data_IF_016775687456
#
_entry.id   IF_016775687456
#
_cell.length_a   1.000
_cell.length_b   1.000
_cell.length_c   1.000
_cell.angle_alpha   90.00
_cell.angle_beta   90.00
_cell.angle_gamma   90.00
#
_symmetry.space_group_name_H-M   'P 1'
#
loop_
_entity.id
_entity.type
_entity.pdbx_description
1 polymer ?
#
# COMPACT_ATOMS: atom_id res chain seq x y z
N UNK A 1 -7.57 -39.24 17.88
CA UNK A 1 -7.58 -38.21 17.31
C UNK A 1 -7.01 -36.79 17.73
N UNK A 2 -6.17 -36.67 18.93
CA UNK A 2 -4.94 -35.69 19.34
C UNK A 2 -3.80 -35.55 18.32
N UNK A 3 -3.46 -36.73 17.93
CA UNK A 3 -2.22 -36.44 16.64
C UNK A 3 -2.94 -35.73 15.61
N UNK A 4 -3.83 -36.25 14.97
CA UNK A 4 -4.10 -35.67 13.71
C UNK A 4 -4.28 -33.68 14.01
N UNK A 5 -4.64 -33.51 14.93
CA UNK A 5 -5.00 -32.08 15.30
C UNK A 5 -3.69 -31.44 15.84
N UNK A 6 -2.92 -32.14 16.45
CA UNK A 6 -1.54 -31.83 16.54
C UNK A 6 -0.60 -31.44 15.31
N UNK A 7 -1.08 -32.36 14.14
CA UNK A 7 -0.55 -32.01 12.89
C UNK A 7 -0.63 -30.82 12.30
N UNK A 8 -2.10 -30.96 12.10
CA UNK A 8 -2.67 -29.75 11.68
C UNK A 8 -2.38 -28.14 12.17
N UNK A 9 -2.41 -28.31 13.27
CA UNK A 9 -1.80 -26.80 14.02
C UNK A 9 -0.62 -26.73 13.76
N UNK A 10 0.38 -27.55 13.74
CA UNK A 10 1.79 -27.32 13.16
C UNK A 10 1.55 -26.59 11.76
N UNK A 11 1.36 -27.69 10.82
CA UNK A 11 0.90 -27.06 9.59
C UNK A 11 0.67 -25.90 9.34
N UNK A 12 -0.50 -25.65 9.95
CA UNK A 12 -0.88 -24.21 9.87
C UNK A 12 -0.26 -23.41 10.48
N UNK A 13 0.48 -23.19 11.72
CA UNK A 13 1.57 -22.62 12.42
C UNK A 13 2.69 -22.54 11.34
N UNK A 14 3.14 -23.24 10.67
CA UNK A 14 4.32 -22.97 9.47
C UNK A 14 3.90 -22.33 8.18
N UNK A 15 2.60 -22.74 7.91
CA UNK A 15 2.35 -22.14 6.87
C UNK A 15 2.45 -20.68 6.93
N UNK A 16 1.57 -20.05 7.93
CA UNK A 16 1.31 -18.45 8.71
C UNK A 16 2.81 -18.27 8.89
N UNK A 17 3.88 -18.87 9.63
CA UNK A 17 5.62 -18.28 9.76
C UNK A 17 6.00 -18.52 8.26
N UNK A 18 5.37 -19.15 7.42
CA UNK A 18 6.46 -19.24 5.75
C UNK A 18 5.38 -17.88 5.01
N UNK A 19 4.22 -17.77 4.69
CA UNK A 19 3.28 -16.68 4.71
C UNK A 19 3.52 -15.38 5.07
N UNK A 20 4.17 -14.96 6.04
CA UNK A 20 5.06 -13.94 7.01
C UNK A 20 5.79 -13.82 5.65
N UNK A 21 5.63 -13.06 4.71
CA UNK A 21 6.45 -12.33 4.20
C UNK A 21 6.56 -11.28 4.47
N UNK A 22 7.75 -10.68 4.74
CA UNK A 22 7.49 -9.48 5.14
C UNK A 22 7.51 -8.35 3.73
N UNK A 23 6.35 -7.93 4.05
CA UNK A 23 5.72 -6.83 2.98
C UNK A 23 6.79 -5.84 2.49
N UNK A 24 6.91 -5.93 1.26
CA UNK A 24 8.08 -4.36 0.79
C UNK A 24 7.65 -3.96 0.91
N UNK A 25 8.77 -2.66 0.95
CA UNK A 25 8.28 -1.19 0.67
C UNK A 25 7.63 -1.32 -0.71
N UNK A 26 6.88 -0.45 -1.25
CA UNK A 26 6.54 -0.40 -2.46
C UNK A 26 6.70 0.99 -2.87
N UNK A 27 6.95 1.63 -3.78
CA UNK A 27 6.58 3.00 -4.52
C UNK A 27 6.34 2.90 -5.78
N UNK A 28 5.03 3.35 -6.09
CA UNK A 28 4.14 3.65 -7.21
C UNK A 28 5.00 5.06 -7.39
N UNK A 29 4.84 5.38 -9.00
CA UNK A 29 4.78 6.42 -9.68
C UNK A 29 3.95 6.59 -10.61
N UNK A 30 3.07 7.15 -10.39
CA UNK A 30 1.32 7.59 -10.74
C UNK A 30 1.46 8.16 -11.63
N UNK A 31 0.92 7.99 -12.88
CA UNK A 31 0.37 9.12 -14.08
C UNK A 31 -0.61 9.41 -13.96
N UNK A 32 -0.13 10.93 -13.22
CA UNK A 32 -1.21 11.76 -12.80
C UNK A 32 -1.22 13.03 -13.86
N UNK A 33 -0.62 12.94 -15.41
CA UNK A 33 -1.06 13.66 -16.05
C UNK A 33 0.72 15.24 -15.47
N UNK A 34 0.08 15.87 -15.06
CA UNK A 34 1.28 16.91 -14.64
C UNK A 34 1.06 17.09 -13.50
N UNK A 35 2.81 17.26 -13.04
CA UNK A 35 3.49 17.42 -11.66
C UNK A 35 3.51 16.22 -11.09
N UNK A 36 3.83 15.93 -9.92
CA UNK A 36 4.54 14.50 -9.21
C UNK A 36 3.09 13.90 -8.56
N UNK A 37 3.31 12.57 -8.36
CA UNK A 37 2.17 11.63 -8.02
C UNK A 37 2.69 10.65 -7.66
N UNK A 38 2.68 10.42 -5.98
CA UNK A 38 3.66 8.76 -5.58
C UNK A 38 3.02 8.41 -4.94
N UNK A 39 2.25 6.92 -4.84
CA UNK A 39 2.06 6.62 -3.98
C UNK A 39 2.82 5.58 -2.97
N UNK A 40 3.32 5.44 -1.92
CA UNK A 40 3.89 4.34 -0.94
C UNK A 40 3.28 3.56 -0.05
N UNK A 41 3.42 2.35 -0.27
CA UNK A 41 2.90 0.91 0.19
C UNK A 41 4.00 0.69 1.43
N UNK A 42 3.72 1.17 2.95
CA UNK A 42 4.83 0.82 4.20
C UNK A 42 4.21 -0.99 4.46
N UNK A 43 5.61 -1.59 4.26
CA UNK A 43 5.74 -2.61 4.79
C UNK A 43 4.28 -3.28 5.88
N UNK A 44 4.13 -2.33 6.57
CA UNK A 44 3.03 -2.52 7.72
C UNK A 44 1.30 -2.44 6.79
N UNK A 45 1.21 -2.33 5.42
CA UNK A 45 0.10 -1.87 5.20
C UNK A 45 -0.48 0.01 5.06
N UNK A 46 0.28 0.07 5.33
CA UNK A 46 0.12 1.53 5.41
C UNK A 46 0.30 2.20 4.30
N UNK A 47 -0.42 3.66 4.03
CA UNK A 47 -0.34 4.48 2.63
C UNK A 47 -0.16 5.58 3.24
N UNK A 48 1.13 6.20 2.29
CA UNK A 48 1.39 7.44 2.00
C UNK A 48 1.31 7.81 0.73
N UNK A 49 1.22 9.36 0.60
CA UNK A 49 0.94 9.95 -0.33
C UNK A 49 2.25 11.17 -0.70
N UNK A 50 2.81 11.38 -2.29
CA UNK A 50 4.03 12.25 -1.85
C UNK A 50 3.44 13.26 -3.29
N UNK A 51 2.70 14.40 -2.84
CA UNK A 51 2.64 14.63 -4.37
C UNK A 51 1.31 14.12 -4.90
N UNK A 52 0.31 15.16 -5.49
CA UNK A 52 -1.00 13.97 -6.14
C UNK A 52 -1.19 14.37 -7.81
N UNK A 53 -0.34 15.09 -8.21
CA UNK A 53 -0.57 16.05 -9.37
C UNK A 53 -2.01 17.30 -9.60
N UNK A 54 -2.14 17.40 -10.33
CA UNK A 54 -3.74 18.17 -10.63
C UNK A 54 -4.92 17.77 -9.71
N UNK A 55 -5.79 18.75 -9.17
CA UNK A 55 -7.21 18.42 -8.83
C UNK A 55 -8.10 18.08 -10.14
N UNK A 56 -7.51 16.69 -11.00
CA UNK A 56 -8.34 16.12 -11.77
C UNK A 56 -9.17 14.54 -11.68
N UNK A 57 -8.54 14.01 -10.68
CA UNK A 57 -9.33 13.14 -9.45
C UNK A 57 -7.82 12.00 -10.06
N UNK A 58 -7.30 11.92 -11.25
CA UNK A 58 -5.87 10.62 -11.75
C UNK A 58 -5.64 10.15 -10.41
N UNK A 59 -4.86 10.92 -9.70
CA UNK A 59 -4.50 10.09 -8.54
C UNK A 59 -5.63 9.70 -7.36
N UNK A 60 -7.09 10.23 -7.65
CA UNK A 60 -8.02 9.38 -6.67
C UNK A 60 -8.26 7.99 -7.33
N UNK A 61 -8.66 8.56 -8.76
CA UNK A 61 -9.43 7.09 -9.55
C UNK A 61 -8.06 5.85 -9.34
N UNK A 62 -6.89 6.46 -9.25
CA UNK A 62 -5.57 5.54 -8.84
C UNK A 62 -5.35 4.61 -7.43
N UNK A 63 -5.35 5.94 -6.19
CA UNK A 63 -5.92 5.05 -4.87
C UNK A 63 -7.20 3.95 -5.13
N UNK A 64 -8.30 4.20 -5.44
CA UNK A 64 -9.42 3.79 -5.59
C UNK A 64 -9.15 2.10 -6.30
N UNK A 65 -8.91 2.14 -7.28
CA UNK A 65 -7.97 0.78 -8.05
C UNK A 65 -7.28 -0.36 -7.68
N UNK A 66 -6.32 1.13 -6.35
CA UNK A 66 -5.71 0.16 -5.74
C UNK A 66 -5.73 -0.62 -4.33
N UNK A 67 -7.23 -0.57 -4.19
CA UNK A 67 -7.81 -0.90 -2.73
C UNK A 67 -7.19 -0.07 -2.02
N UNK A 68 -6.89 1.15 -2.07
CA UNK A 68 -6.33 2.30 -0.70
C UNK A 68 -7.73 3.01 -0.34
N UNK A 69 -8.01 2.44 1.14
CA UNK A 69 -9.26 3.23 1.24
C UNK A 69 -8.47 4.43 2.79
N UNK A 70 -7.42 4.37 2.81
CA UNK A 70 -6.96 5.32 4.74
C UNK A 70 -5.47 5.76 3.93
N UNK A 71 -4.96 7.00 3.81
CA UNK A 71 -4.09 7.53 3.97
C UNK A 71 -3.37 7.69 5.13
N UNK A 72 -2.14 7.24 6.24
CA UNK A 72 -1.31 7.42 6.81
C UNK A 72 -0.87 8.93 7.09
N UNK A 73 -0.72 9.15 5.85
CA UNK A 73 0.28 10.74 5.87
C UNK A 73 -0.08 10.98 4.39
N UNK A 74 0.10 12.36 4.16
CA UNK A 74 0.17 13.23 2.43
C UNK A 74 1.27 13.92 2.71
N UNK A 75 2.08 14.10 2.01
CA UNK A 75 3.51 15.07 1.85
C UNK A 75 2.93 15.92 0.83
N UNK A 76 3.26 17.33 0.59
CA UNK A 76 3.32 18.37 -0.14
C UNK A 76 4.53 18.83 -0.37
N UNK A 77 5.35 18.21 -1.72
CA UNK A 77 6.36 18.86 -2.26
C UNK A 77 6.85 20.34 -1.80
N UNK A 78 6.32 20.90 -1.99
CA UNK A 78 5.64 22.93 -2.07
C UNK A 78 4.45 23.42 -3.12
N UNK A 79 4.17 24.62 -2.97
CA UNK A 79 2.82 24.70 -2.91
C UNK A 79 2.21 25.45 -4.25
N UNK A 80 2.74 24.54 -5.26
CA UNK A 80 2.11 24.76 -6.82
C UNK A 80 0.67 23.51 -6.70
N UNK A 81 -0.08 24.18 -7.28
CA UNK A 81 -1.32 23.74 -7.73
C UNK A 81 -1.21 22.38 -8.55
N UNK A 82 -0.15 21.86 -9.04
CA UNK A 82 0.12 20.55 -9.65
C UNK A 82 0.82 19.64 -8.77
N UNK A 83 0.79 20.55 -7.10
CA UNK A 83 1.42 19.14 -6.32
C UNK A 83 0.54 19.10 -5.37
#
# INVERSE_FOLDING_TARGET
MTTVRTLAATLALTIALLLGFAAALEIHFVDVGQGDGVLIVLPDGRHVVYDAGLDDGAMLRYLRASGVSALALVIASHAHADH
#
